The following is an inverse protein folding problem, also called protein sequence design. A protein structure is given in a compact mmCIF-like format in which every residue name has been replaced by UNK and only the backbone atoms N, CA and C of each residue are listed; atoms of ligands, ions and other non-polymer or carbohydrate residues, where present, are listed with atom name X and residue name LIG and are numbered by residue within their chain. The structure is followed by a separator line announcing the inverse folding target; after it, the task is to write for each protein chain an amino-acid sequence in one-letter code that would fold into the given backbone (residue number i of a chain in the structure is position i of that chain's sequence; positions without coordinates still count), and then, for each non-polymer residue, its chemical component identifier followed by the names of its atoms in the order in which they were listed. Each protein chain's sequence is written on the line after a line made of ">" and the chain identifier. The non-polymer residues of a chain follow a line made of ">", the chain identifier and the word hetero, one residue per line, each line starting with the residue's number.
data_IF_053146659640
#
_entry.id   IF_053146659640
#
_cell.length_a   1.000
_cell.length_b   1.000
_cell.length_c   1.000
_cell.angle_alpha   90.00
_cell.angle_beta   90.00
_cell.angle_gamma   90.00
#
_symmetry.space_group_name_H-M   'P 1'
#
loop_
_entity.id
_entity.type
_entity.pdbx_description
1 polymer ?
#
# COMPACT_ATOMS: atom_id res chain seq x y z
N UNK A 1 -16.72 9.51 12.69
CA UNK A 1 -15.06 9.86 12.97
C UNK A 1 -14.78 8.12 12.88
N UNK A 2 -13.94 7.96 11.43
CA UNK A 2 -13.57 7.03 11.18
C UNK A 2 -11.61 7.05 11.04
N UNK A 3 -11.14 6.11 12.20
CA UNK A 3 -10.05 5.81 12.39
C UNK A 3 -9.51 4.83 10.99
N UNK A 4 -8.00 4.89 10.42
CA UNK A 4 -7.53 4.03 9.67
C UNK A 4 -6.81 3.40 10.57
N UNK A 5 -6.33 1.80 10.34
CA UNK A 5 -4.86 1.10 11.27
C UNK A 5 -4.36 0.91 10.06
N UNK A 6 -3.22 1.30 9.85
CA UNK A 6 -1.87 0.59 9.21
C UNK A 6 -0.85 -0.43 9.67
N UNK A 7 -1.12 -1.39 8.88
CA UNK A 7 0.33 -2.68 9.52
C UNK A 7 1.45 -1.90 8.66
N UNK A 8 2.18 -0.66 9.20
CA UNK A 8 3.55 -0.41 8.23
C UNK A 8 4.63 -1.67 7.69
N UNK A 9 5.36 -1.32 7.02
CA UNK A 9 6.38 -2.27 6.61
C UNK A 9 6.97 -3.35 7.24
N UNK A 10 7.80 -2.35 8.37
CA UNK A 10 8.54 -2.80 9.31
C UNK A 10 8.13 -3.89 10.19
N UNK A 11 6.34 -4.19 10.42
CA UNK A 11 5.83 -4.99 10.87
C UNK A 11 5.51 -5.87 10.41
N UNK A 12 5.28 -5.89 8.69
CA UNK A 12 4.74 -6.88 8.11
C UNK A 12 6.02 -7.70 7.48
N UNK A 13 7.07 -6.97 7.61
CA UNK A 13 8.38 -7.70 7.00
C UNK A 13 8.95 -8.34 8.21
N UNK A 14 8.60 -7.88 9.77
CA UNK A 14 9.18 -8.91 10.38
C UNK A 14 8.01 -10.13 10.77
N UNK A 15 7.04 -9.65 10.60
CA UNK A 15 6.28 -11.10 11.41
C UNK A 15 5.40 -11.52 10.24
N UNK A 16 5.26 -10.88 9.11
CA UNK A 16 4.19 -11.80 7.89
C UNK A 16 2.85 -11.38 8.19
N UNK A 17 2.34 -11.61 7.20
CA UNK A 17 0.58 -11.35 7.24
C UNK A 17 -0.05 -11.58 8.39
N UNK A 18 0.39 -12.51 8.86
CA UNK A 18 0.16 -13.34 10.43
C UNK A 18 -0.20 -11.59 11.30
N UNK A 19 0.69 -10.42 10.84
CA UNK A 19 0.36 -9.48 11.70
C UNK A 19 -0.70 -8.59 11.54
N UNK A 20 -0.94 -8.52 10.70
CA UNK A 20 -2.44 -8.28 9.76
C UNK A 20 -3.48 -9.00 10.22
N UNK A 21 -3.55 -10.34 10.28
CA UNK A 21 -4.72 -11.19 10.57
C UNK A 21 -4.79 -10.82 12.53
N UNK A 22 -3.72 -10.76 13.05
CA UNK A 22 -3.84 -10.91 14.55
C UNK A 22 -4.51 -9.11 14.58
N UNK A 23 -4.11 -8.33 14.35
CA UNK A 23 -4.76 -7.02 13.90
C UNK A 23 -6.67 -7.13 13.42
N UNK A 24 -6.67 -8.01 12.60
CA UNK A 24 -8.30 -7.50 12.18
C UNK A 24 -8.82 -8.93 13.39
N UNK A 25 -8.50 -9.50 13.84
CA UNK A 25 -8.93 -10.64 15.38
C UNK A 25 -9.15 -9.55 16.34
N UNK A 26 -8.10 -8.98 16.22
CA UNK A 26 -8.14 -7.69 17.12
C UNK A 26 -9.27 -6.56 17.55
N UNK A 27 -9.36 -5.70 15.99
CA UNK A 27 -10.00 -4.98 15.26
C UNK A 27 -11.22 -5.22 14.17
N UNK A 28 -12.03 -5.79 14.28
CA UNK A 28 -12.66 -6.20 13.53
C UNK A 28 -13.42 -5.49 12.29
N UNK A 29 -13.91 -4.48 13.02
CA UNK A 29 -14.58 -3.29 12.55
C UNK A 29 -13.73 -1.79 12.12
N UNK A 30 -12.38 -1.82 12.16
CA UNK A 30 -11.46 -0.62 11.44
C UNK A 30 -10.95 -1.31 10.30
N UNK A 31 -10.90 0.14 9.48
CA UNK A 31 -10.35 0.14 8.19
C UNK A 31 -9.10 0.04 8.06
N UNK A 32 -8.60 -1.38 7.67
CA UNK A 32 -7.11 -1.54 7.52
C UNK A 32 -6.66 -1.70 6.79
N UNK A 33 -4.94 -1.06 6.65
CA UNK A 33 -4.03 -0.98 5.60
C UNK A 33 -2.72 -1.91 5.91
N UNK A 34 -2.80 -2.58 4.87
CA UNK A 34 -1.56 -3.51 4.83
C UNK A 34 -0.21 -2.46 3.78
N UNK A 35 0.47 -1.96 4.61
CA UNK A 35 1.72 -1.34 4.18
C UNK A 35 2.82 -2.36 3.93
N UNK A 36 2.52 -2.66 2.55
CA UNK A 36 3.80 -4.09 2.01
C UNK A 36 4.36 -3.37 1.37
N UNK A 37 4.42 -2.03 0.72
CA UNK A 37 5.22 -1.40 -0.09
C UNK A 37 5.85 -2.18 -1.58
N UNK A 38 4.81 -2.59 -2.02
CA UNK A 38 4.75 -3.31 -2.74
C UNK A 38 5.43 -3.00 -3.84
N UNK A 39 6.71 -3.88 -4.63
CA UNK A 39 7.42 -2.88 -5.71
C UNK A 39 7.67 -3.96 -7.05
N UNK A 40 7.36 -5.28 -6.79
CA UNK A 40 7.46 -6.34 -7.66
C UNK A 40 6.48 -7.39 -7.55
N UNK A 41 5.65 -8.29 -8.55
CA UNK A 41 4.97 -9.14 -7.99
C UNK A 41 3.74 -8.94 -7.39
N UNK A 42 3.13 -7.60 -8.34
CA UNK A 42 1.64 -6.84 -7.45
C UNK A 42 0.57 -7.65 -7.38
N UNK A 43 0.05 -8.77 -7.84
CA UNK A 43 -0.72 -9.43 -7.84
C UNK A 43 -1.30 -10.37 -7.03
N UNK A 44 0.22 -11.14 -6.58
CA UNK A 44 0.75 -11.39 -5.77
C UNK A 44 0.96 -11.14 -4.44
N UNK A 45 0.93 -9.62 -3.90
CA UNK A 45 0.92 -9.06 -3.00
C UNK A 45 -0.58 -8.82 -2.92
N UNK A 46 -1.17 -8.16 -3.36
CA UNK A 46 -2.56 -8.02 -3.38
C UNK A 46 -3.68 -9.23 -2.44
N UNK A 47 -3.13 -10.22 -3.47
CA UNK A 47 -3.77 -11.77 -2.75
C UNK A 47 -3.63 -12.03 -1.20
N UNK A 48 -2.13 -11.65 -1.15
CA UNK A 48 -1.75 -11.70 0.51
C UNK A 48 -2.39 -11.21 1.47
N UNK A 49 -2.95 -9.68 1.32
CA UNK A 49 -3.32 -8.62 1.80
C UNK A 49 -4.51 -8.89 1.77
N UNK A 50 -5.30 -9.49 0.78
CA UNK A 50 -6.88 -9.85 0.79
C UNK A 50 -6.81 -10.98 1.57
N UNK A 51 -6.34 -11.83 1.37
CA UNK A 51 -6.59 -12.94 2.25
C UNK A 51 -6.38 -13.08 3.56
N UNK A 52 -5.31 -12.26 4.04
CA UNK A 52 -5.52 -11.47 5.20
C UNK A 52 -6.24 -10.86 6.32
N UNK A 53 -7.46 -10.11 4.97
CA UNK A 53 -8.70 -9.51 5.74
C UNK A 53 -8.33 -7.94 5.87
N UNK A 54 -7.08 -7.70 5.11
CA UNK A 54 -6.82 -5.91 4.83
C UNK A 54 -7.98 -5.11 4.32
N UNK A 55 -8.24 -4.23 4.35
CA UNK A 55 -9.12 -3.43 3.48
C UNK A 55 -8.43 -2.48 2.54
N UNK A 56 -7.18 -2.42 2.85
CA UNK A 56 -6.44 -1.84 1.49
C UNK A 56 -5.17 -2.41 1.55
N UNK A 57 -4.28 -1.92 0.55
CA UNK A 57 -2.78 -2.36 0.16
C UNK A 57 -2.02 -1.46 -0.49
N UNK A 58 -0.93 -1.27 -0.35
CA UNK A 58 0.22 -0.43 -0.10
C UNK A 58 0.91 -1.04 -1.23
N UNK A 59 1.54 -0.43 -2.56
CA UNK A 59 2.44 -0.92 -3.48
C UNK A 59 3.29 0.87 -3.75
N UNK A 60 4.67 0.67 -3.73
CA UNK A 60 5.49 1.55 -3.99
C UNK A 60 5.28 2.35 -5.58
N UNK A 61 5.28 3.96 -5.26
CA UNK A 61 5.11 4.41 -6.33
C UNK A 61 6.51 4.36 -7.81
N UNK A 62 7.77 4.31 -7.12
CA UNK A 62 8.85 3.31 -7.67
C UNK A 62 8.77 2.61 -8.87
N UNK A 63 7.68 1.71 -8.15
CA UNK A 63 7.79 0.48 -9.24
C UNK A 63 7.27 0.71 -10.23
N UNK A 64 7.18 0.18 -11.40
CA UNK A 64 7.22 0.33 -13.15
C UNK A 64 5.73 0.69 -13.33
N UNK A 65 5.02 1.19 -14.05
CA UNK A 65 3.54 1.85 -14.35
C UNK A 65 3.25 0.23 -14.81
N UNK A 66 3.37 -0.44 -15.53
CA UNK A 66 2.98 -1.90 -15.72
C UNK A 66 3.04 -2.87 -14.38
N UNK A 67 3.39 -2.51 -13.67
CA UNK A 67 3.50 -3.33 -12.26
C UNK A 67 2.26 -2.61 -11.54
N UNK A 68 1.94 -1.74 -11.38
CA UNK A 68 1.09 -0.52 -10.73
C UNK A 68 -0.16 -0.68 -11.40
N UNK A 69 -0.23 -0.89 -12.83
CA UNK A 69 -1.50 -1.42 -13.19
C UNK A 69 -2.19 -2.77 -12.91
N UNK A 70 -1.21 -3.35 -13.20
CA UNK A 70 -1.56 -4.55 -12.69
C UNK A 70 -2.34 -5.11 -11.00
N UNK A 71 -1.01 -4.31 -10.20
CA UNK A 71 -1.43 -3.79 -8.45
C UNK A 71 -3.49 -3.73 -8.43
N UNK A 72 -2.88 -2.12 -9.36
CA UNK A 72 -4.97 -1.80 -9.22
C UNK A 72 -5.48 -2.31 -9.66
N UNK A 73 -5.62 -2.89 -10.50
CA UNK A 73 -6.42 -4.10 -11.30
C UNK A 73 -6.86 -5.24 -10.38
N UNK A 74 -5.41 -5.93 -9.51
CA UNK A 74 -6.07 -7.03 -8.75
C UNK A 74 -7.20 -6.12 -7.14
N UNK A 75 -6.12 -5.33 -6.94
CA UNK A 75 -6.74 -4.49 -5.50
C UNK A 75 -8.61 -4.30 -6.01
N UNK A 76 -8.78 -3.89 -6.94
CA UNK A 76 -10.19 -3.56 -7.10
C UNK A 76 -11.00 -4.75 -7.60
N UNK A 77 -10.42 -6.33 -8.44
CA UNK A 77 -11.22 -7.10 -9.11
C UNK A 77 -11.25 -7.78 -7.65
N UNK A 78 -10.74 -8.05 -6.26
CA UNK A 78 -10.81 -8.73 -5.51
C UNK A 78 -11.77 -8.00 -4.40
N UNK A 79 -11.85 -6.63 -4.41
CA UNK A 79 -12.46 -5.47 -3.70
C UNK A 79 -11.80 -5.11 -2.61
N UNK A 80 -10.60 -5.04 -2.84
CA UNK A 80 -9.65 -3.61 -1.49
C UNK A 80 -9.07 -2.86 -2.26
N UNK A 81 -8.62 -1.58 -1.34
CA UNK A 81 -8.42 -0.27 -1.65
C UNK A 81 -7.23 -0.40 -2.38
N UNK A 82 -6.68 0.40 -3.09
CA UNK A 82 -5.26 0.27 -3.77
C UNK A 82 -4.94 1.48 -3.11
N UNK A 83 -3.63 1.55 -2.54
CA UNK A 83 -3.05 3.12 -2.39
C UNK A 83 -1.44 2.92 -2.79
N UNK A 84 -0.79 3.83 -3.36
CA UNK A 84 0.31 4.12 -4.01
C UNK A 84 1.60 4.50 -3.30
N UNK A 85 1.91 4.47 -2.35
CA UNK A 85 3.40 5.50 -2.01
C UNK A 85 4.06 6.22 -2.81
N UNK A 86 4.15 7.17 -2.48
CA UNK A 86 4.99 8.40 -3.60
C UNK A 86 6.83 8.89 -2.78
N UNK A 87 6.78 7.63 -1.45
CA UNK A 87 8.51 7.90 -0.98
C UNK A 87 9.09 8.00 -2.53
N UNK A 88 10.18 8.70 -2.58
CA UNK A 88 11.26 9.15 -3.60
C UNK A 88 10.75 9.47 -4.24
N UNK A 89 9.25 9.54 -5.02
CA UNK A 89 9.27 9.77 -6.56
C UNK A 89 8.86 11.39 -6.58
N UNK A 90 9.99 11.53 -7.95
CA UNK A 90 10.56 12.64 -8.15
C UNK A 90 8.96 13.97 -8.43
N UNK A 91 8.17 13.43 -9.25
CA UNK A 91 7.18 13.53 -9.63
C UNK A 91 5.49 12.69 -9.74
N UNK A 92 5.28 12.92 -8.94
CA UNK A 92 4.05 12.06 -8.20
C UNK A 92 2.80 12.07 -9.85
N UNK A 93 3.18 13.61 -10.05
CA UNK A 93 1.96 13.80 -11.53
C UNK A 93 2.09 12.94 -12.45
N UNK A 94 2.93 13.17 -12.84
CA UNK A 94 3.87 12.66 -13.98
C UNK A 94 3.78 11.54 -13.56
N UNK A 95 4.14 11.05 -12.44
CA UNK A 95 4.15 9.09 -12.64
C UNK A 95 2.81 8.74 -12.58
N UNK A 96 1.75 9.09 -11.99
CA UNK A 96 0.13 8.94 -12.15
C UNK A 96 0.07 9.10 -13.51
N UNK A 97 0.47 10.07 -14.34
CA UNK A 97 -0.16 10.46 -16.02
C UNK A 97 0.04 9.18 -16.25
N UNK A 98 0.81 8.19 -15.96
CA UNK A 98 1.61 6.87 -16.75
C UNK A 98 0.40 5.74 -16.53
N UNK A 99 -0.26 6.19 -15.42
CA UNK A 99 -0.91 4.76 -15.11
C UNK A 99 -2.39 4.55 -16.17
N UNK A 100 -3.18 3.56 -16.41
CA UNK A 100 -4.16 2.95 -16.83
C UNK A 100 -5.13 3.33 -15.81
N UNK A 101 -5.33 3.00 -14.67
CA UNK A 101 -6.07 3.05 -13.41
C UNK A 101 -5.75 4.21 -12.50
N UNK A 102 -6.09 5.35 -11.97
CA UNK A 102 -6.21 5.45 -10.81
C UNK A 102 -6.42 4.94 -9.64
N UNK A 103 -5.18 5.32 -8.55
CA UNK A 103 -5.41 4.37 -7.31
C UNK A 103 -6.22 5.21 -6.54
N UNK A 104 -7.11 4.29 -5.60
CA UNK A 104 -7.66 4.73 -4.66
C UNK A 104 -6.95 5.68 -3.56
N UNK A 105 -6.49 5.97 -3.12
CA UNK A 105 -5.25 6.70 -2.10
C UNK A 105 -3.67 7.01 -2.56
N UNK A 106 -3.55 8.29 -2.71
CA UNK A 106 -2.11 8.42 -2.99
C UNK A 106 -1.18 8.75 -1.50
N UNK A 107 -0.59 7.99 -1.64
CA UNK A 107 0.27 8.76 -0.31
C UNK A 107 1.47 9.47 0.05
N UNK A 108 1.11 10.92 0.22
CA UNK A 108 2.73 11.68 -0.33
C UNK A 108 3.21 11.71 1.12
N UNK A 109 4.75 10.76 0.49
CA UNK A 109 5.19 10.51 1.64
C UNK A 109 7.05 10.72 2.03
N UNK A 110 7.02 11.94 3.19
CA UNK A 110 8.62 11.85 2.82
C UNK A 110 9.08 11.11 3.88
N UNK A 111 10.47 10.34 3.25
CA UNK A 111 11.13 9.03 4.23
C UNK A 111 11.22 10.15 5.49
N UNK A 112 11.40 9.11 6.47
CA UNK A 112 11.90 9.48 7.87
C UNK A 112 13.58 10.05 7.77
N UNK A 113 14.37 9.08 7.17
CA UNK A 113 15.42 9.29 7.18
C UNK A 113 16.43 10.90 6.53
N UNK A 114 15.17 11.18 5.45
CA UNK A 114 15.43 12.32 4.86
C UNK A 114 14.61 13.42 5.70
N UNK A 115 14.04 13.46 6.84
CA UNK A 115 13.81 14.67 7.37
C UNK A 115 14.68 15.57 8.60
N UNK A 116 16.02 14.47 8.63
CA UNK A 116 16.76 15.22 9.68
C UNK A 116 18.12 15.52 8.60
N UNK A 117 17.80 15.88 7.19
CA UNK A 117 19.12 16.27 6.04
C UNK A 117 19.14 17.31 6.17
N UNK A 118 17.72 18.13 6.30
CA UNK A 118 17.30 19.66 6.36
C UNK A 118 17.90 20.27 7.15
N UNK A 119 18.53 20.99 7.69
CA UNK A 119 18.65 22.46 8.61
C UNK A 119 19.16 23.62 7.85
#
# INVERSE_FOLDING_TARGET
>A
DRIIIEAGTPLIKKYGMDAVVKLREKLPDVFLVADLKTLDVGKLEVDFAFDATADAVVASGLASPVMLDKFLFEAHRVGIYAYVDMMEVDDPIVKLSQLKEIPDVVILHRGIDTESVET
#
